data_IF_809671808492
#
_entry.id   IF_809671808492
#
_cell.length_a   1.000
_cell.length_b   1.000
_cell.length_c   1.000
_cell.angle_alpha   90.00
_cell.angle_beta   90.00
_cell.angle_gamma   90.00
#
_symmetry.space_group_name_H-M   'P 1'
#
loop_
_entity.id
_entity.type
_entity.pdbx_description
1 polymer ?
#
# COMPACT_ATOMS: atom_id res chain seq x y z
N UNK A 1 -3.12 0.10 -29.87
CA UNK A 1 -4.50 0.33 -28.92
C UNK A 1 -3.96 1.64 -28.12
N UNK A 2 -4.33 2.37 -27.87
CA UNK A 2 -4.04 3.13 -27.02
C UNK A 2 -4.97 3.93 -26.00
N UNK A 3 -5.26 3.88 -24.88
CA UNK A 3 -5.95 4.35 -23.77
C UNK A 3 -4.88 4.51 -22.38
N UNK A 4 -3.94 5.29 -21.89
CA UNK A 4 -4.98 6.88 -21.74
C UNK A 4 -5.56 6.88 -20.44
N UNK A 5 -4.92 6.00 -19.15
CA UNK A 5 -5.57 6.81 -18.09
C UNK A 5 -4.24 6.74 -17.15
N UNK A 6 -3.73 8.20 -17.67
CA UNK A 6 -4.33 8.96 -16.07
C UNK A 6 -3.23 9.00 -15.08
N UNK A 7 -2.02 9.64 -14.78
CA UNK A 7 -1.20 9.74 -13.66
C UNK A 7 -1.81 9.82 -11.97
N UNK A 8 -2.26 8.20 -11.81
CA UNK A 8 -1.85 7.96 -10.39
C UNK A 8 -1.02 7.94 -9.91
N UNK A 9 -0.43 7.61 -8.95
CA UNK A 9 1.19 7.34 -8.78
C UNK A 9 0.81 5.92 -7.89
N UNK A 10 0.66 4.94 -9.11
CA UNK A 10 0.75 3.65 -9.08
C UNK A 10 1.40 2.78 -8.07
N UNK A 11 2.05 3.29 -7.46
CA UNK A 11 3.09 3.14 -6.48
C UNK A 11 3.09 3.08 -5.23
N UNK A 12 2.40 4.73 -4.94
CA UNK A 12 2.36 4.92 -3.91
C UNK A 12 1.31 4.80 -3.06
N UNK A 13 1.50 4.03 -1.79
CA UNK A 13 -0.01 3.28 -0.77
C UNK A 13 -0.68 3.98 -0.28
N UNK A 14 -0.10 5.17 -0.19
CA UNK A 14 -1.17 6.37 0.26
C UNK A 14 -1.66 7.40 -0.51
N UNK A 15 -2.63 7.21 -1.78
CA UNK A 15 -3.24 7.89 -2.54
C UNK A 15 -5.01 8.71 -1.70
N UNK A 16 -5.06 9.58 -2.65
CA UNK A 16 -6.50 9.86 -2.67
C UNK A 16 -7.63 8.97 -2.12
N UNK A 17 -7.62 8.22 -3.08
CA UNK A 17 -8.36 6.79 -3.47
C UNK A 17 -7.90 5.95 -1.93
N UNK A 18 -6.91 6.01 -1.73
CA UNK A 18 -6.69 4.69 -0.31
C UNK A 18 -6.77 5.45 1.42
N UNK A 19 -6.66 6.82 1.03
CA UNK A 19 -7.34 7.27 2.12
C UNK A 19 -8.65 7.49 2.42
N UNK A 20 -9.49 8.06 1.93
CA UNK A 20 -10.53 7.92 2.05
C UNK A 20 -11.46 6.73 1.90
N UNK A 21 -10.97 5.21 1.52
CA UNK A 21 -10.88 3.85 1.58
C UNK A 21 -10.87 3.90 3.38
N UNK A 22 -9.83 4.40 3.29
CA UNK A 22 -9.65 4.26 5.42
C UNK A 22 -10.25 5.56 5.64
N UNK A 23 -10.94 6.27 5.72
CA UNK A 23 -11.75 7.20 6.62
C UNK A 23 -12.83 6.56 6.37
N UNK A 24 -13.77 5.94 5.46
CA UNK A 24 -14.82 5.30 5.02
C UNK A 24 -15.51 4.13 5.90
N UNK A 25 -13.73 3.33 6.57
CA UNK A 25 -14.13 1.73 6.62
C UNK A 25 -14.88 1.80 8.43
N UNK A 26 -14.98 0.38 8.43
CA UNK A 26 -15.97 0.33 9.70
C UNK A 26 -14.73 0.22 10.82
N UNK A 27 -15.02 0.30 11.51
CA UNK A 27 -13.92 0.22 12.91
C UNK A 27 -13.74 -0.94 12.92
N UNK A 28 -12.66 -1.75 13.20
CA UNK A 28 -12.52 -3.31 12.99
C UNK A 28 -12.35 -3.65 11.89
N UNK A 29 -12.69 -3.41 10.50
CA UNK A 29 -12.08 -3.30 9.00
C UNK A 29 -10.58 -3.62 8.80
N UNK A 30 -10.40 -4.51 8.29
CA UNK A 30 -8.39 -4.63 8.26
C UNK A 30 -8.64 -3.52 6.43
N UNK A 31 -7.74 -2.63 6.05
CA UNK A 31 -7.25 -2.25 5.45
C UNK A 31 -5.77 -2.45 4.54
N UNK A 32 -5.40 -2.71 3.85
CA UNK A 32 -4.07 -3.20 3.25
C UNK A 32 -4.13 -2.66 2.11
N UNK A 33 -3.32 -0.94 1.52
CA UNK A 33 -2.89 -0.54 0.10
C UNK A 33 -2.13 -1.59 -0.33
N UNK A 34 -1.02 -2.58 0.00
CA UNK A 34 -0.13 -2.99 0.00
C UNK A 34 -0.67 -4.54 -0.88
N UNK A 35 -1.91 -4.77 -0.73
CA UNK A 35 -2.70 -5.98 -1.23
C UNK A 35 -2.33 -6.56 -2.44
N UNK A 36 -1.95 -5.99 -3.26
CA UNK A 36 -1.63 -5.95 -4.94
C UNK A 36 -0.05 -6.75 -4.65
N UNK A 37 0.89 -6.27 -3.55
CA UNK A 37 2.32 -6.70 -3.80
C UNK A 37 1.75 -7.93 -2.62
N UNK A 38 1.30 -8.34 -2.08
CA UNK A 38 1.51 -9.47 -1.15
C UNK A 38 0.51 -10.12 -2.23
N UNK A 39 -0.45 -10.16 -3.09
CA UNK A 39 -0.51 -11.21 -4.22
C UNK A 39 0.51 -11.43 -4.78
N UNK A 40 1.42 -10.85 -5.59
CA UNK A 40 2.49 -10.83 -6.35
C UNK A 40 3.59 -11.47 -5.85
N UNK A 41 3.62 -11.50 -4.35
CA UNK A 41 4.56 -12.79 -3.77
C UNK A 41 4.26 -13.97 -3.51
N UNK A 42 2.91 -13.74 -2.97
CA UNK A 42 2.06 -15.53 -3.49
C UNK A 42 1.85 -15.74 -4.26
N UNK A 43 1.43 -15.33 -5.45
CA UNK A 43 1.75 -16.14 -7.07
C UNK A 43 3.09 -16.45 -7.24
N UNK A 44 3.99 -15.72 -7.01
CA UNK A 44 5.63 -16.32 -7.02
C UNK A 44 6.01 -17.48 -6.01
N UNK A 45 5.51 -17.72 -5.20
CA UNK A 45 5.49 -18.77 -4.02
C UNK A 45 4.68 -19.87 -4.88
N UNK A 46 3.68 -19.91 -5.26
CA UNK A 46 3.14 -20.79 -5.92
C UNK A 46 2.66 -21.22 -7.27
N UNK A 47 4.29 -20.22 -7.63
CA UNK A 47 4.97 -20.97 -9.16
C UNK A 47 6.15 -21.70 -8.92
N UNK A 48 6.65 -21.11 -7.96
CA UNK A 48 8.03 -21.96 -7.87
C UNK A 48 8.31 -22.77 -6.32
N UNK A 49 7.17 -23.47 -6.11
CA UNK A 49 6.91 -24.45 -4.88
C UNK A 49 7.37 -24.13 -3.34
N UNK A 50 6.94 -22.68 -3.12
CA UNK A 50 7.03 -22.38 -1.71
C UNK A 50 8.52 -21.59 -1.92
N UNK A 51 9.33 -21.91 -2.45
CA UNK A 51 10.77 -20.75 -2.49
C UNK A 51 10.61 -19.70 -2.38
N UNK A 52 11.17 -19.33 -1.19
CA UNK A 52 11.30 -18.04 -0.60
C UNK A 52 12.39 -17.08 -1.31
N UNK A 53 13.23 -17.38 -1.87
CA UNK A 53 14.46 -17.24 -1.90
C UNK A 53 14.32 -16.65 -4.09
N UNK A 54 13.59 -17.29 -4.35
CA UNK A 54 13.68 -16.60 -5.29
C UNK A 54 12.22 -15.73 -5.88
N UNK A 55 11.21 -15.46 -4.13
CA UNK A 55 10.45 -14.67 -4.64
C UNK A 55 10.82 -13.52 -3.38
N UNK A 56 12.24 -13.28 -3.32
CA UNK A 56 12.80 -11.92 -2.59
C UNK A 56 12.41 -10.79 -2.94
N UNK A 57 12.26 -10.82 -3.65
CA UNK A 57 12.31 -9.10 -4.87
C UNK A 57 10.34 -8.69 -4.54
N UNK A 58 10.04 -9.71 -4.76
CA UNK A 58 8.32 -9.49 -4.53
C UNK A 58 7.96 -9.02 -2.81
N UNK A 59 8.63 -9.43 -2.53
CA UNK A 59 8.59 -9.82 -0.64
C UNK A 59 9.21 -8.03 0.09
N UNK A 60 10.14 -7.95 -0.48
CA UNK A 60 10.82 -6.18 -0.33
C UNK A 60 10.12 -5.37 -1.45
N UNK A 61 9.41 -5.56 -1.97
CA UNK A 61 8.21 -4.70 -2.51
C UNK A 61 6.71 -4.45 -1.86
N UNK A 62 6.59 -5.84 -1.13
CA UNK A 62 5.73 -5.24 -0.10
C UNK A 62 5.64 -4.93 1.30
N UNK A 63 7.61 -4.97 2.02
CA UNK A 63 8.08 -4.80 2.71
C UNK A 63 7.73 -3.08 2.67
N UNK A 64 8.77 -1.98 1.31
CA UNK A 64 8.83 -1.11 1.04
C UNK A 64 7.54 -0.46 0.96
N UNK A 65 6.30 -1.10 0.50
CA UNK A 65 4.79 -0.06 -0.02
C UNK A 65 4.31 -0.05 1.68
N UNK A 66 4.76 -1.30 2.53
CA UNK A 66 4.04 -0.95 3.84
C UNK A 66 4.44 -0.07 5.29
N UNK A 67 6.29 -0.06 4.63
CA UNK A 67 6.92 1.16 5.36
C UNK A 67 6.52 2.22 5.29
N UNK A 68 6.02 2.85 3.58
CA UNK A 68 6.01 4.37 3.07
C UNK A 68 4.31 4.57 3.45
N UNK A 69 3.58 3.47 3.75
CA UNK A 69 1.63 3.42 4.22
C UNK A 69 2.21 3.82 5.67
N UNK A 70 2.54 3.48 6.42
CA UNK A 70 2.55 3.79 7.86
C UNK A 70 3.65 5.28 8.05
N UNK A 71 4.71 5.73 7.29
CA UNK A 71 5.53 6.90 7.62
C UNK A 71 4.26 7.89 7.13
N UNK A 72 3.63 8.09 5.90
CA UNK A 72 2.75 8.57 5.19
C UNK A 72 1.61 8.82 6.21
N UNK A 73 0.99 7.82 6.79
CA UNK A 73 0.08 7.82 7.85
C UNK A 73 0.15 8.71 9.60
N UNK A 74 1.20 8.50 9.31
CA UNK A 74 2.05 9.34 10.57
C UNK A 74 1.96 10.72 10.07
N UNK A 75 2.84 11.36 9.22
CA UNK A 75 2.81 12.35 9.03
C UNK A 75 1.32 13.45 8.66
N UNK A 76 0.11 12.30 7.83
CA UNK A 76 -0.68 12.63 8.27
C UNK A 76 -1.69 12.97 9.03
N UNK A 77 -1.56 12.22 9.81
CA UNK A 77 -1.82 12.62 11.65
C UNK A 77 -1.00 13.77 12.25
N UNK A 78 0.50 14.18 11.72
CA UNK A 78 1.22 15.02 12.41
C UNK A 78 0.18 16.26 11.87
N UNK A 79 -0.15 16.59 10.98
CA UNK A 79 -0.88 17.43 10.46
C UNK A 79 -1.66 18.29 10.39
N UNK A 80 -2.60 17.23 10.80
CA UNK A 80 -3.92 16.87 11.59
C UNK A 80 -3.95 17.57 12.87
N UNK A 81 -3.09 16.96 13.87
CA UNK A 81 -2.44 17.39 15.08
C UNK A 81 -2.17 18.90 15.15
N UNK A 82 -0.98 19.06 14.13
CA UNK A 82 -0.94 21.07 14.34
C UNK A 82 -1.81 21.32 13.77
N UNK A 83 -2.74 21.41 12.79
CA UNK A 83 -3.71 21.73 12.69
C UNK A 83 -5.15 22.26 13.60
N UNK A 84 -4.98 21.05 14.97
CA UNK A 84 -5.62 21.54 16.61
C UNK A 84 -4.84 22.69 17.47
N UNK A 85 -3.77 23.00 17.03
CA UNK A 85 -3.05 23.52 17.57
C UNK A 85 -3.13 25.22 17.11
N UNK A 86 -2.74 25.31 15.80
CA UNK A 86 -3.36 26.72 15.42
C UNK A 86 -4.55 27.57 15.32
#
# INVERSE_FOLDING_TARGET
MSSKDAKDNAGEPWNSKTSEKFNSKLPGEYLDPCQEAASRSLKCLHRNGGDREMCTDYFQAYRDCKQQWLSARKEAKLKDGKSWFS
#
